data_IF_042871504146
#
_entry.id   IF_042871504146
#
_cell.length_a   1.000
_cell.length_b   1.000
_cell.length_c   1.000
_cell.angle_alpha   90.00
_cell.angle_beta   90.00
_cell.angle_gamma   90.00
#
_symmetry.space_group_name_H-M   'P 1'
#
loop_
_entity.id
_entity.type
_entity.pdbx_description
1 polymer ?
#
# COMPACT_ATOMS: atom_id res chain seq x y z
N UNK A 1 -6.29 -26.01 -2.83
CA UNK A 1 -6.40 -25.13 -2.06
C UNK A 1 -4.86 -24.74 -2.13
N UNK A 2 -4.51 -23.66 -2.68
CA UNK A 2 -3.43 -22.59 -3.24
C UNK A 2 -2.46 -22.46 -2.71
N UNK A 3 -1.41 -22.61 -2.59
CA UNK A 3 -0.37 -22.16 -2.18
C UNK A 3 0.29 -21.00 -1.76
N UNK A 4 -0.87 -19.77 -1.79
CA UNK A 4 -0.57 -18.47 -2.09
C UNK A 4 0.72 -17.78 -1.47
N UNK A 5 1.88 -17.13 -1.91
CA UNK A 5 2.69 -16.61 -0.49
C UNK A 5 2.02 -15.47 0.31
N UNK A 6 0.72 -15.21 -0.09
CA UNK A 6 -0.16 -13.98 0.56
C UNK A 6 -1.01 -14.51 1.20
N UNK A 7 -0.54 -14.29 3.05
CA UNK A 7 -2.53 -14.57 3.50
C UNK A 7 -3.43 -14.05 3.24
N UNK A 8 -4.52 -14.19 3.58
CA UNK A 8 -5.99 -13.98 3.22
C UNK A 8 -5.87 -12.33 3.74
N UNK A 9 -5.49 -12.15 4.69
CA UNK A 9 -5.54 -10.87 5.48
C UNK A 9 -4.35 -10.23 5.29
N UNK A 10 -3.53 -10.30 3.50
CA UNK A 10 -2.98 -8.89 3.10
C UNK A 10 -3.23 -9.13 1.75
N UNK A 11 -2.45 -8.10 1.02
CA UNK A 11 -2.80 -8.00 -0.01
C UNK A 11 -0.85 -7.64 -1.20
N UNK A 12 -1.16 -7.80 -1.95
CA UNK A 12 -0.01 -7.50 -2.67
C UNK A 12 0.25 -6.16 -2.98
N UNK A 13 1.25 -5.26 -3.25
CA UNK A 13 1.17 -3.83 -3.70
C UNK A 13 0.38 -3.81 -5.22
N UNK A 14 0.34 -5.19 -5.95
CA UNK A 14 -0.46 -4.74 -7.61
C UNK A 14 -1.81 -4.49 -7.48
N UNK A 15 -2.16 -5.85 -6.18
CA UNK A 15 -3.49 -5.91 -5.84
C UNK A 15 -4.11 -4.38 -5.12
N UNK A 16 -3.42 -3.77 -4.01
CA UNK A 16 -3.69 -2.62 -3.76
C UNK A 16 -3.44 -1.25 -4.93
N UNK A 17 -2.56 -1.54 -5.72
CA UNK A 17 -2.58 -0.37 -6.84
C UNK A 17 -3.83 -0.64 -7.52
N UNK A 18 -4.54 -1.54 -7.83
CA UNK A 18 -5.57 -1.66 -9.05
C UNK A 18 -6.86 -1.32 -7.73
N UNK A 19 -6.74 -1.75 -6.91
CA UNK A 19 -8.08 -1.46 -6.22
C UNK A 19 -7.96 -0.16 -5.80
N UNK A 20 -6.94 0.37 -5.25
CA UNK A 20 -6.97 1.97 -4.88
C UNK A 20 -6.81 3.03 -6.45
N UNK A 21 -6.45 2.30 -7.28
CA UNK A 21 -6.74 3.06 -8.47
C UNK A 21 -5.39 4.11 -8.77
N UNK A 22 -4.13 3.30 -7.94
CA UNK A 22 -2.77 4.18 -8.03
C UNK A 22 -2.16 3.30 -8.82
N UNK A 23 -0.61 3.78 -8.99
CA UNK A 23 0.69 3.21 -9.54
C UNK A 23 1.35 2.53 -8.43
N UNK A 24 1.87 1.15 -9.32
CA UNK A 24 2.55 0.14 -7.99
C UNK A 24 3.70 1.94 -7.71
N UNK A 25 4.53 1.99 -8.92
CA UNK A 25 5.25 3.28 -8.74
C UNK A 25 5.11 4.09 -7.81
N UNK A 26 3.88 4.62 -7.28
CA UNK A 26 3.39 5.84 -6.18
C UNK A 26 3.19 4.81 -5.13
N UNK A 27 3.05 3.78 -4.75
CA UNK A 27 3.03 2.70 -3.39
C UNK A 27 4.47 2.84 -3.04
N UNK A 28 5.56 2.42 -4.05
CA UNK A 28 6.63 2.25 -3.79
C UNK A 28 7.54 3.63 -3.34
N UNK A 29 7.21 4.40 -4.28
CA UNK A 29 7.33 5.80 -3.34
C UNK A 29 6.69 6.39 -2.24
N UNK A 30 6.00 5.87 -1.71
CA UNK A 30 5.33 6.46 -0.54
C UNK A 30 6.12 5.34 0.37
N UNK A 31 6.56 4.41 0.32
CA UNK A 31 6.82 3.07 1.26
C UNK A 31 8.14 4.22 1.19
N UNK A 32 9.14 4.76 0.18
CA UNK A 32 10.32 5.08 0.59
C UNK A 32 10.82 6.43 1.38
N UNK A 33 9.43 6.99 1.14
CA UNK A 33 9.21 8.54 1.97
C UNK A 33 8.55 8.09 3.06
N UNK A 34 8.30 6.86 4.01
CA UNK A 34 8.07 6.50 5.25
C UNK A 34 6.43 6.74 5.06
N UNK A 35 6.07 7.53 3.95
CA UNK A 35 4.40 7.83 4.61
C UNK A 35 3.13 6.47 4.42
N UNK A 36 3.81 5.08 4.01
CA UNK A 36 2.64 4.54 3.48
C UNK A 36 3.68 3.05 3.18
N UNK A 37 4.19 2.27 4.20
CA UNK A 37 5.12 1.23 4.25
C UNK A 37 4.49 0.35 4.82
N UNK A 38 4.34 -1.24 3.76
CA UNK A 38 3.72 -2.53 4.39
C UNK A 38 4.19 -3.16 5.59
N UNK A 39 2.96 -4.13 5.32
CA UNK A 39 3.16 -4.38 7.21
C UNK A 39 3.68 -5.52 7.07
N UNK A 40 3.92 -6.14 6.04
CA UNK A 40 4.69 -7.10 6.30
C UNK A 40 5.32 -7.63 4.52
N UNK A 41 6.05 -8.80 4.67
CA UNK A 41 7.48 -8.90 3.45
C UNK A 41 6.85 -10.38 3.19
N UNK A 42 6.57 -10.81 2.31
CA UNK A 42 6.53 -12.35 2.27
C UNK A 42 8.16 -13.38 2.01
N UNK A 43 7.85 -14.69 2.03
CA UNK A 43 9.01 -15.04 1.77
C UNK A 43 10.01 -15.12 0.20
N UNK A 44 9.05 -14.64 -0.69
CA UNK A 44 10.10 -13.90 -1.75
C UNK A 44 10.04 -12.87 -1.55
N UNK A 45 10.11 -12.45 -0.79
CA UNK A 45 10.50 -10.30 -0.71
C UNK A 45 9.06 -9.91 -1.01
N UNK A 46 8.03 -10.36 -1.31
CA UNK A 46 7.12 -9.13 -1.93
C UNK A 46 6.67 -8.77 -0.47
N UNK A 47 6.41 -7.30 -0.93
CA UNK A 47 5.67 -6.02 0.27
C UNK A 47 4.18 -6.29 -0.13
N UNK A 48 3.80 -6.54 1.45
CA UNK A 48 2.11 -7.44 1.60
C UNK A 48 1.59 -5.58 2.25
N UNK A 49 0.48 -5.80 1.96
CA UNK A 49 -0.60 -4.68 2.62
C UNK A 49 -1.23 -5.57 3.58
N UNK A 50 -1.62 -4.62 4.69
CA UNK A 50 -2.43 -5.17 5.40
C UNK A 50 -3.88 -4.42 5.38
N UNK A 51 -5.11 -4.88 6.03
CA UNK A 51 -6.30 -3.88 6.01
C UNK A 51 -6.03 -2.51 6.01
N UNK A 52 -5.04 -2.24 7.28
CA UNK A 52 -5.00 -1.18 7.89
C UNK A 52 -4.01 -0.09 6.87
N UNK A 53 -3.30 -0.72 6.37
CA UNK A 53 -2.45 -0.12 5.65
C UNK A 53 -3.20 0.52 4.25
N UNK A 54 -4.49 -0.40 4.32
CA UNK A 54 -5.37 0.15 2.92
C UNK A 54 -6.17 1.09 3.50
N UNK A 55 -6.08 1.53 4.67
CA UNK A 55 -7.47 2.82 5.23
C UNK A 55 -6.52 3.86 5.32
N UNK A 56 -5.04 3.77 5.85
CA UNK A 56 -3.86 4.49 5.79
C UNK A 56 -3.82 5.43 4.37
N UNK A 57 -3.64 4.23 3.35
CA UNK A 57 -3.99 5.18 2.06
C UNK A 57 -4.64 5.86 1.69
N UNK A 58 -5.99 4.87 1.77
CA UNK A 58 -6.92 5.64 1.32
C UNK A 58 -7.45 7.40 2.19
N UNK A 59 -6.75 7.54 3.63
CA UNK A 59 -6.71 8.95 4.35
C UNK A 59 -5.48 9.36 3.50
N UNK A 60 -4.35 9.24 3.16
CA UNK A 60 -3.44 9.42 2.37
C UNK A 60 -3.74 10.03 0.97
N UNK A 61 -4.64 9.42 0.22
CA UNK A 61 -5.19 10.03 -0.97
C UNK A 61 -6.11 10.86 -0.86
N UNK A 62 -7.13 11.31 0.09
CA UNK A 62 -8.05 11.78 0.79
C UNK A 62 -7.45 13.38 0.64
N UNK A 63 -6.21 13.20 1.54
CA UNK A 63 -5.75 14.52 1.97
C UNK A 63 -4.84 15.15 1.01
N UNK A 64 -4.43 14.35 -0.77
CA UNK A 64 -3.68 14.77 -1.42
C UNK A 64 -5.18 15.62 -2.50
N UNK A 65 -5.95 14.70 -2.40
CA UNK A 65 -6.80 15.63 -3.46
C UNK A 65 -7.37 16.71 -2.57
N UNK A 66 -7.58 16.86 -1.58
CA UNK A 66 -7.52 18.37 -0.68
C UNK A 66 -6.57 19.38 -0.45
N UNK A 67 -5.25 18.75 -1.29
CA UNK A 67 -4.34 19.83 -1.72
C UNK A 67 -3.06 19.91 -0.80
N UNK A 68 -2.87 18.82 0.35
CA UNK A 68 -2.50 18.60 1.28
C UNK A 68 -0.96 17.96 0.60
N UNK A 69 0.43 18.82 0.82
CA UNK A 69 1.80 17.98 0.22
C UNK A 69 1.60 16.65 1.21
N UNK A 70 2.47 15.75 0.38
CA UNK A 70 3.38 15.05 1.63
C UNK A 70 3.78 15.31 2.60
N UNK A 71 4.70 16.17 2.84
CA UNK A 71 5.27 16.33 3.76
C UNK A 71 4.31 16.89 4.73
N UNK A 72 3.13 17.49 4.63
CA UNK A 72 2.19 17.96 5.48
C UNK A 72 1.59 16.67 6.03
N UNK A 73 1.61 15.82 5.15
CA UNK A 73 0.32 14.33 5.73
C UNK A 73 1.91 13.66 6.80
#
# INVERSE_FOLDING_TARGET
>A
MEHSEVPHKYMTVGEVAKKMGVSVRTLQYYDREGILCPSAVSEGGRRLYSDKDVVRLHQVLSLKSLGFSLGEI
#
